data_IF_693315421813
#
_entry.id   IF_693315421813
#
_cell.length_a   1.000
_cell.length_b   1.000
_cell.length_c   1.000
_cell.angle_alpha   90.00
_cell.angle_beta   90.00
_cell.angle_gamma   90.00
#
_symmetry.space_group_name_H-M   'P 1'
#
loop_
_entity.id
_entity.type
_entity.pdbx_description
1 polymer ?
#
# COMPACT_ATOMS: atom_id res chain seq x y z
N UNK A 1 -30.27 -36.42 -3.05
CA UNK A 1 -29.51 -35.82 -2.14
C UNK A 1 -29.12 -34.31 -2.46
N UNK A 2 -28.98 -33.39 -2.19
CA UNK A 2 -28.63 -32.25 -2.72
C UNK A 2 -26.99 -32.18 -2.02
N UNK A 3 -26.08 -32.29 -2.69
CA UNK A 3 -24.48 -31.75 -2.77
C UNK A 3 -24.84 -30.42 -1.83
N UNK A 4 -24.00 -30.17 -0.38
CA UNK A 4 -23.86 -28.96 0.40
C UNK A 4 -22.37 -28.57 -0.61
N UNK A 5 -22.52 -27.61 -0.88
CA UNK A 5 -21.21 -26.93 -1.57
C UNK A 5 -20.70 -26.11 -0.22
N UNK A 6 -19.82 -26.64 0.41
CA UNK A 6 -18.61 -25.86 1.52
C UNK A 6 -18.38 -24.85 1.30
N UNK A 7 -19.06 -23.55 1.17
CA UNK A 7 -18.72 -22.44 1.07
C UNK A 7 -17.14 -22.30 2.37
N UNK A 8 -16.47 -22.54 1.85
CA UNK A 8 -14.90 -21.42 1.97
C UNK A 8 -15.10 -20.40 2.60
N UNK A 9 -14.84 -20.17 3.68
CA UNK A 9 -15.52 -18.53 4.57
C UNK A 9 -13.77 -18.03 4.37
N UNK A 10 -14.08 -17.36 3.49
CA UNK A 10 -12.15 -16.27 3.37
C UNK A 10 -11.84 -16.37 4.79
N UNK A 11 -10.16 -16.51 5.29
CA UNK A 11 -9.67 -15.57 6.31
C UNK A 11 -10.07 -14.68 6.40
N UNK A 12 -9.72 -13.77 5.25
CA UNK A 12 -9.26 -12.26 5.39
C UNK A 12 -10.31 -11.82 4.41
N UNK A 13 -10.65 -10.46 4.30
CA UNK A 13 -11.18 -9.57 3.44
C UNK A 13 -10.49 -9.62 2.28
N UNK A 14 -11.55 -9.80 0.85
CA UNK A 14 -10.61 -10.07 -0.39
C UNK A 14 -9.73 -9.40 -0.82
N UNK A 15 -9.76 -8.03 -0.15
CA UNK A 15 -9.19 -6.74 -0.52
C UNK A 15 -7.74 -7.38 -0.03
N UNK A 16 -7.45 -7.72 0.86
CA UNK A 16 -6.04 -8.10 1.77
C UNK A 16 -5.35 -9.87 1.06
N UNK A 17 -6.13 -10.51 0.14
CA UNK A 17 -5.69 -11.59 -0.50
C UNK A 17 -5.46 -10.86 -1.85
N UNK A 18 -6.20 -9.50 -3.03
CA UNK A 18 -5.84 -8.87 -3.83
C UNK A 18 -4.30 -7.92 -4.22
N UNK A 19 -3.99 -7.21 -2.61
CA UNK A 19 -3.16 -7.13 -1.80
C UNK A 19 -1.53 -7.78 -2.06
N UNK A 20 -1.98 -8.72 -1.28
CA UNK A 20 -1.10 -9.84 -1.17
C UNK A 20 -0.61 -10.54 -2.32
N UNK A 21 -1.12 -10.83 -3.66
CA UNK A 21 -0.93 -11.28 -4.92
C UNK A 21 0.08 -9.91 -5.46
N UNK A 22 -0.12 -9.04 -4.92
CA UNK A 22 0.62 -8.17 -5.82
C UNK A 22 1.88 -7.77 -5.12
N UNK A 23 2.03 -7.75 -3.75
CA UNK A 23 3.17 -7.82 -3.18
C UNK A 23 3.90 -8.82 -3.40
N UNK A 24 3.61 -9.86 -4.14
CA UNK A 24 4.47 -11.02 -3.92
C UNK A 24 4.92 -11.11 -5.61
N UNK A 25 4.02 -10.74 -6.07
CA UNK A 25 4.93 -9.97 -8.13
C UNK A 25 6.12 -8.66 -7.82
N UNK A 26 5.67 -7.80 -6.83
CA UNK A 26 6.15 -7.34 -6.45
C UNK A 26 7.79 -7.13 -5.71
N UNK A 27 7.88 -8.82 -4.89
CA UNK A 27 8.94 -8.99 -4.10
C UNK A 27 9.53 -10.22 -4.86
N UNK A 28 9.65 -10.54 -6.22
CA UNK A 28 10.63 -11.25 -6.73
C UNK A 28 11.75 -10.78 -7.37
N UNK A 29 12.71 -11.53 -7.43
CA UNK A 29 14.12 -10.87 -7.87
C UNK A 29 14.15 -10.14 -9.50
N UNK A 30 13.26 -10.86 -10.71
CA UNK A 30 12.79 -10.74 -11.47
C UNK A 30 12.07 -9.03 -11.79
N UNK A 31 10.98 -8.92 -10.99
CA UNK A 31 10.67 -7.51 -10.73
C UNK A 31 11.02 -6.64 -10.49
N UNK A 32 11.88 -7.10 -9.20
CA UNK A 32 12.81 -5.50 -8.61
C UNK A 32 14.00 -5.01 -9.41
N UNK A 33 14.43 -6.42 -10.39
CA UNK A 33 15.55 -5.54 -11.42
C UNK A 33 14.68 -5.07 -12.46
N UNK A 34 13.52 -5.94 -13.14
CA UNK A 34 13.00 -4.80 -14.08
C UNK A 34 12.67 -3.73 -13.60
N UNK A 35 12.46 -3.01 -12.46
CA UNK A 35 11.96 -2.02 -11.88
C UNK A 35 13.13 -0.96 -11.97
N UNK A 36 14.01 -1.57 -11.44
CA UNK A 36 15.22 -0.93 -11.14
C UNK A 36 16.05 -0.18 -12.83
N UNK A 37 15.61 -1.17 -13.77
CA UNK A 37 16.03 -0.96 -14.94
C UNK A 37 15.80 0.10 -15.69
N UNK A 38 14.12 0.37 -15.38
CA UNK A 38 12.94 0.87 -15.90
C UNK A 38 13.22 2.28 -15.51
N UNK A 39 13.40 2.55 -14.39
CA UNK A 39 13.37 3.75 -13.58
C UNK A 39 15.17 4.02 -14.03
N UNK A 40 16.50 3.54 -14.44
CA UNK A 40 17.00 3.82 -14.98
C UNK A 40 17.32 4.13 -16.30
N UNK A 41 17.03 3.18 -16.93
CA UNK A 41 17.34 3.30 -18.66
C UNK A 41 16.02 3.90 -19.23
N UNK A 42 14.79 4.24 -19.18
CA UNK A 42 13.58 4.77 -19.38
C UNK A 42 12.83 6.16 -19.36
N UNK A 43 13.23 6.34 -17.67
CA UNK A 43 12.75 7.46 -17.08
C UNK A 43 14.38 8.66 -16.87
N UNK A 44 15.65 7.32 -17.26
CA UNK A 44 16.51 8.60 -16.88
C UNK A 44 16.69 8.96 -15.38
N UNK A 45 16.56 8.19 -13.92
CA UNK A 45 16.19 8.76 -13.27
C UNK A 45 15.99 7.25 -12.24
N UNK A 46 17.48 7.47 -11.63
CA UNK A 46 18.03 6.15 -11.21
C UNK A 46 17.07 6.00 -9.89
N UNK A 47 16.67 4.84 -9.28
CA UNK A 47 16.17 4.77 -7.97
C UNK A 47 17.20 3.91 -6.83
N UNK A 48 18.28 3.14 -7.57
CA UNK A 48 19.49 2.63 -6.90
C UNK A 48 20.25 3.62 -5.66
N UNK A 49 20.31 2.78 -4.15
CA UNK A 49 21.02 3.91 -3.11
C UNK A 49 20.24 4.35 -2.78
N UNK A 50 18.65 5.07 -3.17
CA UNK A 50 18.45 5.77 -2.30
C UNK A 50 17.49 5.48 -0.89
N UNK A 51 17.32 6.28 -0.15
CA UNK A 51 16.66 6.36 1.41
C UNK A 51 15.64 5.73 0.98
N UNK A 52 14.96 5.67 1.81
CA UNK A 52 13.11 5.08 2.17
C UNK A 52 12.35 6.44 1.99
N UNK A 53 13.05 8.00 2.61
CA UNK A 53 12.54 9.15 2.56
C UNK A 53 12.75 9.53 1.04
N UNK A 54 13.65 9.71 0.77
CA UNK A 54 14.25 9.94 -1.23
C UNK A 54 13.66 9.04 -1.86
N UNK A 55 13.21 8.01 -1.85
CA UNK A 55 12.30 6.99 -2.72
C UNK A 55 10.46 7.67 -2.56
N UNK A 56 10.51 7.83 -1.39
CA UNK A 56 8.89 8.85 -1.36
C UNK A 56 9.00 10.05 -1.79
N UNK A 57 10.02 10.61 -1.90
CA UNK A 57 10.07 12.28 -3.21
C UNK A 57 10.22 11.86 -4.49
N UNK A 58 10.98 10.72 -4.63
CA UNK A 58 10.89 10.29 -6.00
C UNK A 58 9.79 9.77 -6.59
N UNK A 59 8.86 9.08 -6.01
CA UNK A 59 7.81 8.68 -6.36
C UNK A 59 6.77 9.99 -6.64
N UNK A 60 6.55 11.18 -5.48
CA UNK A 60 5.92 12.14 -6.10
C UNK A 60 6.40 12.82 -7.36
N UNK A 61 7.50 12.81 -7.80
CA UNK A 61 8.09 13.22 -8.95
C UNK A 61 7.73 12.55 -10.28
N UNK A 62 7.07 11.42 -10.36
CA UNK A 62 6.59 10.34 -11.16
C UNK A 62 4.74 10.04 -11.05
N UNK A 63 4.56 10.09 -9.92
CA UNK A 63 2.85 9.80 -9.83
C UNK A 63 2.23 10.96 -9.19
N UNK A 64 0.89 11.47 -9.84
CA UNK A 64 0.44 12.57 -9.25
C UNK A 64 -1.38 11.84 -8.88
N UNK A 65 -1.40 12.51 -8.03
CA UNK A 65 -2.89 12.57 -7.20
C UNK A 65 -3.73 12.86 -8.40
N UNK A 66 -4.98 11.95 -8.50
CA UNK A 66 -6.52 12.64 -9.02
C UNK A 66 -7.33 11.61 -8.80
N UNK A 67 -8.34 13.10 -8.76
CA UNK A 67 -10.17 12.45 -8.38
C UNK A 67 -10.89 12.05 -9.85
N UNK A 68 -9.86 12.34 -11.02
CA UNK A 68 -10.13 11.90 -12.43
C UNK A 68 -10.85 10.37 -12.29
N UNK A 69 -11.27 10.25 -13.36
CA UNK A 69 -11.46 8.94 -13.87
C UNK A 69 -9.78 7.96 -14.26
N UNK A 70 -9.48 6.84 -13.97
CA UNK A 70 -8.34 6.11 -14.30
C UNK A 70 -8.85 5.27 -15.30
N UNK A 71 -7.99 4.39 -16.06
CA UNK A 71 -7.89 3.56 -16.99
C UNK A 71 -8.47 2.59 -16.42
N UNK A 72 -9.08 1.52 -16.92
CA UNK A 72 -9.72 0.43 -16.84
C UNK A 72 -9.39 -0.80 -17.77
N UNK A 73 -8.60 -1.92 -16.65
CA UNK A 73 -8.30 -2.24 -14.99
C UNK A 73 -7.28 -0.82 -14.68
N UNK A 74 -7.31 -0.32 -13.32
CA UNK A 74 -6.50 0.14 -12.91
C UNK A 74 -4.52 -0.36 -12.92
N UNK A 75 -4.07 0.57 -13.29
CA UNK A 75 -2.49 0.09 -13.00
C UNK A 75 -2.36 -0.60 -11.59
N UNK A 76 -1.98 -1.64 -11.17
CA UNK A 76 -2.07 -2.81 -10.40
C UNK A 76 -0.40 -2.85 -9.57
N UNK A 77 1.01 -2.72 -10.90
CA UNK A 77 2.08 -3.16 -10.45
C UNK A 77 2.93 -1.18 -11.01
N UNK A 78 3.66 -1.61 -10.16
CA UNK A 78 4.85 -0.38 -10.39
C UNK A 78 5.03 0.68 -11.52
N UNK A 79 5.56 -0.22 -12.63
CA UNK A 79 5.57 0.07 -13.73
C UNK A 79 4.74 0.81 -14.43
N UNK A 80 3.82 -0.21 -14.48
CA UNK A 80 2.53 0.33 -15.35
C UNK A 80 2.03 1.67 -14.03
N UNK A 81 1.99 1.89 -12.79
CA UNK A 81 1.64 3.05 -12.58
C UNK A 81 2.39 4.39 -12.81
N UNK A 82 3.59 4.03 -12.62
CA UNK A 82 4.42 5.22 -13.36
C UNK A 82 4.21 5.77 -14.95
N UNK A 83 4.26 4.91 -15.80
CA UNK A 83 3.36 4.86 -17.03
C UNK A 83 2.02 5.51 -17.00
N UNK A 84 1.29 5.36 -16.15
CA UNK A 84 0.17 5.90 -15.55
C UNK A 84 -0.18 7.42 -15.60
N UNK A 85 1.53 7.94 -14.55
CA UNK A 85 1.42 8.98 -13.81
C UNK A 85 0.79 9.80 -13.11
N UNK A 86 -0.56 9.07 -12.86
CA UNK A 86 -1.62 9.51 -12.12
C UNK A 86 -2.14 8.88 -11.15
N UNK A 87 -2.55 8.57 -10.22
CA UNK A 87 -3.23 7.58 -8.40
C UNK A 87 -4.12 8.22 -7.86
N UNK A 88 -3.96 7.01 -7.28
CA UNK A 88 -4.73 7.36 -5.65
C UNK A 88 -4.18 6.32 -4.51
N UNK A 89 -4.67 6.71 -3.39
CA UNK A 89 -4.18 5.75 -2.33
C UNK A 89 -3.56 4.40 -2.71
N UNK A 90 -4.03 3.92 -3.50
CA UNK A 90 -3.96 2.76 -3.67
C UNK A 90 -2.57 2.30 -4.79
N UNK A 91 -2.58 2.80 -6.05
CA UNK A 91 -1.17 3.10 -6.99
C UNK A 91 0.24 3.87 -6.10
N UNK A 92 -0.27 5.05 -5.06
CA UNK A 92 0.99 5.57 -4.06
C UNK A 92 1.62 4.28 -3.18
N UNK A 93 0.67 3.16 -2.84
CA UNK A 93 0.81 2.54 -1.46
C UNK A 93 2.00 1.13 -2.36
N UNK A 94 0.73 1.14 -3.27
CA UNK A 94 1.81 -0.02 -4.39
C UNK A 94 3.46 0.39 -4.80
N UNK A 95 3.00 1.81 -5.47
CA UNK A 95 4.99 2.27 -6.12
C UNK A 95 5.73 2.42 -4.77
N UNK A 96 5.38 3.02 -4.08
CA UNK A 96 6.08 3.58 -2.61
C UNK A 96 6.72 2.11 -2.11
N UNK A 97 5.84 0.97 -1.58
CA UNK A 97 6.24 -0.38 -1.90
C UNK A 97 7.30 -1.19 -2.71
N UNK A 98 6.93 -0.87 -3.81
CA UNK A 98 7.86 -1.49 -5.04
C UNK A 98 9.11 -1.21 -5.07
N UNK A 99 9.16 0.50 -4.50
CA UNK A 99 10.42 1.57 -4.55
C UNK A 99 11.57 1.04 -3.45
N UNK A 100 10.39 0.35 -2.11
CA UNK A 100 11.57 0.13 -1.49
C UNK A 100 11.87 -1.53 -1.57
N UNK A 101 11.40 -1.76 -1.30
CA UNK A 101 11.37 -4.03 -2.01
C UNK A 101 12.38 -3.84 -3.35
N UNK A 102 12.44 -2.65 -4.03
CA UNK A 102 13.77 -2.89 -5.18
C UNK A 102 14.88 -2.60 -4.34
N UNK A 103 14.81 -1.45 -3.60
CA UNK A 103 15.76 -1.05 -2.59
C UNK A 103 16.25 -1.89 -1.00
N UNK A 104 15.80 -3.53 -1.07
CA UNK A 104 15.46 -4.35 -0.05
C UNK A 104 15.48 -3.67 1.59
N UNK A 105 14.64 -2.69 1.47
CA UNK A 105 13.93 -2.35 2.21
C UNK A 105 12.99 -3.28 2.92
N UNK A 106 12.83 -3.79 4.24
CA UNK A 106 11.55 -4.21 4.73
C UNK A 106 10.18 -3.77 5.12
N UNK A 107 9.74 -3.69 4.45
CA UNK A 107 8.17 -3.09 3.84
C UNK A 107 6.90 -4.27 4.06
N UNK A 108 5.91 -3.85 4.42
CA UNK A 108 4.60 -4.30 4.21
C UNK A 108 3.60 -3.02 3.40
N UNK A 109 2.42 -3.56 3.13
CA UNK A 109 1.35 -3.39 2.55
C UNK A 109 0.62 -3.01 3.92
N UNK A 110 0.00 -2.14 4.10
CA UNK A 110 -1.23 -1.57 4.80
C UNK A 110 -2.76 -0.75 4.25
N UNK A 111 -4.01 -2.47 4.78
CA UNK A 111 -4.91 -2.27 4.02
C UNK A 111 -5.92 -1.44 5.46
N UNK A 112 -6.97 -0.73 5.94
CA UNK A 112 -8.09 -0.60 6.17
C UNK A 112 -9.53 -1.33 5.78
N UNK A 113 -10.04 -2.05 6.28
CA UNK A 113 -11.11 -3.00 6.60
C UNK A 113 -12.00 -2.36 7.00
N UNK A 114 -11.77 -1.16 8.07
CA UNK A 114 -12.51 -0.66 8.84
C UNK A 114 -14.71 -0.60 7.70
N UNK A 115 -15.34 -0.63 8.87
CA UNK A 115 -16.66 -0.81 8.30
C UNK A 115 -16.69 0.60 9.02
N UNK A 116 -18.08 1.30 8.79
CA UNK A 116 -18.56 2.18 9.78
C UNK A 116 -19.71 1.98 10.69
N UNK A 117 -18.98 1.40 12.07
CA UNK A 117 -20.04 1.41 12.96
C UNK A 117 -20.51 2.66 13.95
N UNK A 118 -19.15 3.68 14.02
CA UNK A 118 -19.47 4.94 14.98
C UNK A 118 -20.37 5.95 14.05
N UNK A 119 -21.47 6.31 13.86
CA UNK A 119 -22.52 7.18 13.05
C UNK A 119 -21.67 8.05 13.33
N UNK A 120 -20.93 8.57 14.36
CA UNK A 120 -20.21 10.04 14.60
C UNK A 120 -18.86 10.25 13.24
N UNK A 121 -18.73 8.93 12.97
CA UNK A 121 -17.38 9.18 11.87
C UNK A 121 -18.13 9.96 10.70
N UNK A 122 -16.95 10.19 9.81
CA UNK A 122 -17.37 10.96 8.52
C UNK A 122 -17.01 9.67 7.66
N UNK A 123 -16.32 8.67 7.77
CA UNK A 123 -16.32 7.57 6.57
C UNK A 123 -15.15 6.51 7.63
N UNK A 124 -15.37 5.20 7.06
CA UNK A 124 -14.33 3.95 7.03
C UNK A 124 -14.25 3.26 5.97
N UNK A 125 -12.59 2.51 6.13
CA UNK A 125 -11.89 1.76 5.70
C UNK A 125 -11.76 2.66 3.78
N UNK A 126 -11.41 2.05 2.67
CA UNK A 126 -10.95 2.35 1.61
C UNK A 126 -9.73 3.05 1.47
N UNK A 127 -8.92 2.53 2.14
CA UNK A 127 -7.49 3.30 2.09
C UNK A 127 -6.86 2.04 2.65
N UNK A 128 -5.10 2.59 1.74
CA UNK A 128 -4.13 1.91 1.61
C UNK A 128 -2.74 2.37 1.99
N UNK A 129 -1.74 2.12 2.52
CA UNK A 129 -0.02 3.10 3.18
C UNK A 129 0.38 1.86 3.24
N UNK A 130 1.78 2.34 3.96
CA UNK A 130 3.10 1.68 3.93
C UNK A 130 3.37 1.62 4.94
N UNK A 131 4.19 0.47 5.60
CA UNK A 131 5.23 0.52 6.85
C UNK A 131 6.21 -0.11 6.77
N UNK A 132 7.54 0.35 7.30
CA UNK A 132 8.76 -0.01 6.83
C UNK A 132 9.48 -0.14 8.24
N UNK A 133 10.08 -1.20 8.43
CA UNK A 133 10.97 -1.33 9.23
C UNK A 133 12.20 -0.96 9.55
N UNK A 134 12.29 0.18 10.27
CA UNK A 134 13.54 0.56 10.40
C UNK A 134 14.01 0.86 11.82
N UNK A 135 15.15 0.79 12.64
CA UNK A 135 15.50 0.89 13.93
C UNK A 135 14.73 -0.01 14.43
N UNK A 136 14.71 -1.09 14.44
CA UNK A 136 13.61 -2.33 15.11
C UNK A 136 12.40 -1.85 15.25
N UNK A 137 11.86 -0.92 14.32
CA UNK A 137 10.25 -0.78 14.69
C UNK A 137 9.85 -0.99 13.50
N UNK A 138 8.33 -1.14 13.21
CA UNK A 138 7.44 -0.79 12.10
C UNK A 138 7.22 1.31 12.13
N UNK A 139 7.33 1.79 10.77
CA UNK A 139 7.00 2.96 10.85
C UNK A 139 6.33 3.26 9.97
N UNK A 140 5.10 3.84 10.26
CA UNK A 140 4.01 4.08 9.47
C UNK A 140 4.50 5.26 8.39
N UNK A 141 3.96 4.94 6.89
CA UNK A 141 4.05 6.06 6.04
C UNK A 141 3.00 5.96 5.10
N UNK A 142 2.29 6.92 4.75
CA UNK A 142 0.99 7.45 3.93
C UNK A 142 1.83 8.03 2.92
N UNK A 143 2.14 6.91 1.51
CA UNK A 143 2.74 8.01 0.33
C UNK A 143 1.73 8.92 -0.57
N UNK A 144 0.58 8.58 -0.10
CA UNK A 144 -0.32 9.76 -0.83
C UNK A 144 -0.09 11.47 0.01
N UNK A 145 0.09 10.94 1.21
CA UNK A 145 -0.35 12.08 2.08
C UNK A 145 1.33 13.07 2.52
N UNK A 146 2.12 12.42 1.89
CA UNK A 146 3.34 12.27 2.47
C UNK A 146 3.80 12.35 4.22
N UNK A 147 2.78 11.90 4.55
CA UNK A 147 3.03 11.70 6.13
C UNK A 147 3.95 10.86 6.94
N UNK A 148 4.67 11.09 7.42
CA UNK A 148 5.56 9.46 8.26
C UNK A 148 5.28 9.24 9.53
N UNK A 149 4.92 8.86 10.48
CA UNK A 149 5.02 7.87 11.83
C UNK A 149 3.98 8.64 12.40
N UNK A 150 2.77 8.76 11.84
CA UNK A 150 1.68 9.52 12.14
C UNK A 150 0.32 8.47 12.28
N UNK A 151 0.19 7.61 12.18
CA UNK A 151 -0.48 6.44 12.27
C UNK A 151 -2.28 7.00 12.81
N UNK A 152 -2.04 8.11 13.62
CA UNK A 152 -3.40 8.45 14.04
C UNK A 152 -4.00 9.63 13.06
N UNK A 153 -3.35 9.79 12.40
CA UNK A 153 -4.15 11.00 11.29
C UNK A 153 -5.13 10.46 10.87
N UNK A 154 -5.38 9.17 10.13
CA UNK A 154 -6.74 8.86 9.95
C UNK A 154 -8.06 9.01 10.99
N UNK A 155 -7.32 8.86 12.17
CA UNK A 155 -8.95 8.54 12.99
C UNK A 155 -9.08 10.11 13.36
N UNK A 156 -8.09 11.19 13.84
CA UNK A 156 -8.20 12.47 14.29
C UNK A 156 -8.12 13.25 13.53
N UNK A 157 -7.54 13.54 11.79
CA UNK A 157 -7.44 14.40 11.24
C UNK A 157 -8.65 14.13 10.00
N UNK A 158 -8.94 12.84 9.83
CA UNK A 158 -9.72 12.61 9.01
C UNK A 158 -11.38 12.14 9.27
N UNK A 159 -11.40 11.60 10.59
CA UNK A 159 -12.27 11.28 11.70
C UNK A 159 -13.12 10.08 11.07
N UNK A 160 -12.59 9.07 10.71
CA UNK A 160 -12.29 7.92 10.28
C UNK A 160 -13.15 6.95 11.37
N UNK A 161 -13.89 6.41 11.20
CA UNK A 161 -13.76 4.98 12.10
C UNK A 161 -13.15 3.62 11.49
N UNK A 162 -11.73 3.72 12.54
CA UNK A 162 -10.77 2.65 12.20
C UNK A 162 -10.49 1.71 13.23
N UNK A 163 -11.37 0.45 12.66
CA UNK A 163 -11.26 -0.83 13.58
C UNK A 163 -11.55 -1.92 13.20
N UNK A 164 -10.54 -1.98 11.80
CA UNK A 164 -10.14 -3.23 11.28
C UNK A 164 -9.02 -3.30 10.29
N UNK A 165 -7.61 -3.18 10.58
CA UNK A 165 -6.54 -2.85 9.71
C UNK A 165 -5.51 -3.78 9.87
N UNK A 166 -5.14 -4.25 8.61
CA UNK A 166 -3.91 -5.38 7.98
C UNK A 166 -2.83 -5.04 7.32
N UNK A 167 -2.00 -5.46 8.48
CA UNK A 167 -0.22 -5.38 7.37
C UNK A 167 -0.12 -6.84 6.58
N UNK A 168 0.49 -6.31 5.50
CA UNK A 168 0.78 -7.59 5.03
C UNK A 168 2.15 -7.67 4.13
N UNK A 169 2.34 -8.40 4.01
CA UNK A 169 3.87 -9.45 3.14
C UNK A 169 3.53 -10.41 2.17
N UNK A 170 4.33 -11.00 1.79
CA UNK A 170 4.57 -12.26 0.82
C UNK A 170 3.88 -13.68 1.96
N UNK A 171 4.60 -13.47 3.22
CA UNK A 171 4.19 -14.59 3.92
C UNK A 171 3.93 -14.43 5.14
N UNK A 172 3.36 -13.06 5.35
CA UNK A 172 2.36 -12.76 6.54
C UNK A 172 1.64 -12.04 6.23
N UNK A 173 -0.01 -12.13 7.26
CA UNK A 173 -1.12 -10.43 6.96
C UNK A 173 -0.93 -10.77 8.79
N UNK A 174 -0.64 -9.73 9.60
CA UNK A 174 -1.29 -9.53 10.55
C UNK A 174 -2.19 -8.44 10.85
N UNK A 175 -3.13 -8.39 12.25
CA UNK A 175 -3.82 -7.72 12.37
C UNK A 175 -3.27 -6.54 13.41
N UNK A 176 -2.76 -4.73 12.27
CA UNK A 176 -2.33 -3.98 12.81
C UNK A 176 -3.31 -3.00 13.37
N UNK A 177 -4.44 -2.97 13.82
CA UNK A 177 -5.74 -2.35 14.09
C UNK A 177 -5.02 -1.17 15.58
N UNK A 178 -4.70 -2.06 16.70
CA UNK A 178 -4.09 -1.36 17.87
C UNK A 178 -3.13 -0.17 17.43
N UNK A 179 -2.66 -0.22 16.53
CA UNK A 179 -1.72 1.26 15.87
C UNK A 179 -2.63 2.48 15.53
N UNK A 180 -3.28 1.92 14.44
CA UNK A 180 -4.33 3.08 13.86
C UNK A 180 -5.48 3.48 14.52
N UNK A 181 -6.10 2.74 15.67
CA UNK A 181 -7.48 2.76 15.97
C UNK A 181 -7.22 4.21 17.55
N UNK A 182 -8.37 4.21 17.72
CA UNK A 182 -8.20 5.10 19.44
C UNK A 182 -8.73 3.84 19.77
N UNK A 183 -7.73 3.44 20.75
CA UNK A 183 -8.45 2.54 22.20
C UNK A 183 -9.47 3.34 22.53
#
# INVERSE_FOLDING_TARGET
>A
MRKCSAKHSREYPQIVEIYKKRYEKMATLEYKAELISFAKSVLQDSIENLGWKELLDWEHRHLKYTREELPKPRAELPIQIIQQSKGRCGEFALLYNGLLLANSYKSRIVIDCSTLKDKSKKAAGDHVWVEIFINNRWVHVDPTEKRINQPLMYTNEWNKDVNLVYALTDKKIVNVTKTYGLN
#
